data_IF_338753714917
#
_entry.id   IF_338753714917
#
_cell.length_a   1.000
_cell.length_b   1.000
_cell.length_c   1.000
_cell.angle_alpha   90.00
_cell.angle_beta   90.00
_cell.angle_gamma   90.00
#
_symmetry.space_group_name_H-M   'P 1'
#
loop_
_entity.id
_entity.type
_entity.pdbx_description
1 polymer ?
#
# COMPACT_ATOMS: atom_id res chain seq x y z
N UNK A 1 -18.92 39.91 39.40
CA UNK A 1 -19.21 40.38 37.86
C UNK A 1 -18.89 38.78 37.21
N UNK A 2 -19.62 38.07 36.67
CA UNK A 2 -19.44 37.15 35.93
C UNK A 2 -19.57 37.80 34.20
N UNK A 3 -18.37 38.06 33.96
CA UNK A 3 -18.76 38.57 32.29
C UNK A 3 -17.98 37.71 31.35
N UNK A 4 -17.24 36.88 31.76
CA UNK A 4 -16.39 36.09 30.92
C UNK A 4 -16.41 35.02 30.04
N UNK A 5 -17.17 34.17 29.95
CA UNK A 5 -17.68 32.65 29.36
C UNK A 5 -18.42 32.59 28.09
N UNK A 6 -18.75 33.40 27.47
CA UNK A 6 -19.56 33.81 26.53
C UNK A 6 -18.59 33.92 24.69
N UNK A 7 -17.65 34.28 24.90
CA UNK A 7 -16.28 33.91 23.28
C UNK A 7 -15.65 32.53 23.41
N UNK A 8 -15.30 32.51 25.12
CA UNK A 8 -14.46 30.87 24.97
C UNK A 8 -15.35 29.55 24.51
N UNK A 9 -16.72 29.61 24.29
CA UNK A 9 -17.52 28.64 23.88
C UNK A 9 -17.87 28.43 22.44
N UNK A 10 -17.55 29.86 21.89
CA UNK A 10 -17.68 29.88 20.55
C UNK A 10 -16.51 29.39 19.76
N UNK A 11 -15.57 29.70 20.22
CA UNK A 11 -14.26 29.36 19.52
C UNK A 11 -13.83 27.29 19.88
N UNK A 12 -14.04 27.26 20.58
CA UNK A 12 -14.36 25.74 20.45
C UNK A 12 -15.30 24.94 19.78
N UNK A 13 -16.26 25.72 19.26
CA UNK A 13 -16.80 25.34 18.68
C UNK A 13 -16.73 25.01 16.99
N UNK A 14 -15.79 26.41 16.70
CA UNK A 14 -15.98 26.56 15.41
C UNK A 14 -14.55 25.84 15.25
N UNK A 15 -13.72 25.28 16.00
CA UNK A 15 -12.44 24.74 15.95
C UNK A 15 -12.83 22.73 15.87
N UNK A 16 -13.87 22.17 16.37
CA UNK A 16 -14.30 21.16 16.10
C UNK A 16 -15.39 21.17 14.92
N UNK A 17 -16.03 22.23 14.05
CA UNK A 17 -16.40 21.97 13.31
C UNK A 17 -15.81 21.72 12.31
N UNK A 18 -14.55 22.69 12.13
CA UNK A 18 -13.33 22.50 11.42
C UNK A 18 -12.59 21.08 10.82
N UNK A 19 -12.30 20.72 12.24
CA UNK A 19 -11.70 19.16 12.78
C UNK A 19 -12.86 18.04 12.45
N UNK A 20 -13.98 18.35 12.23
CA UNK A 20 -14.57 17.01 11.75
C UNK A 20 -15.13 17.14 10.55
N UNK A 21 -15.06 18.43 9.62
CA UNK A 21 -14.95 18.54 8.59
C UNK A 21 -13.77 18.02 7.29
N UNK A 22 -12.35 18.34 7.96
CA UNK A 22 -11.57 17.87 7.79
C UNK A 22 -11.49 16.07 7.41
N UNK A 23 -11.79 15.97 9.17
CA UNK A 23 -11.67 13.98 8.97
C UNK A 23 -12.60 13.36 8.03
N UNK A 24 -13.89 14.28 8.15
CA UNK A 24 -15.24 13.45 7.51
C UNK A 24 -14.36 13.69 5.39
N UNK A 25 -13.96 14.75 4.98
CA UNK A 25 -12.91 15.07 3.78
C UNK A 25 -12.20 14.04 3.43
N UNK A 26 -11.12 13.29 4.30
CA UNK A 26 -10.09 12.59 4.57
C UNK A 26 -10.46 11.01 4.79
N UNK A 27 -11.81 10.89 5.56
CA UNK A 27 -12.16 9.50 5.26
C UNK A 27 -12.97 9.22 4.00
N UNK A 28 -13.83 10.37 3.37
CA UNK A 28 -14.42 10.17 1.55
C UNK A 28 -12.88 10.36 0.75
N UNK A 29 -11.73 11.03 0.80
CA UNK A 29 -10.89 10.28 -0.37
C UNK A 29 -10.23 9.03 -0.08
N UNK A 30 -9.94 8.69 1.12
CA UNK A 30 -9.73 7.21 1.84
C UNK A 30 -10.67 6.17 1.49
N UNK A 31 -11.82 6.44 1.27
CA UNK A 31 -13.05 5.66 0.67
C UNK A 31 -12.98 5.48 -1.01
N UNK A 32 -12.88 6.41 -1.68
CA UNK A 32 -13.27 6.90 -3.00
C UNK A 32 -11.73 5.52 -3.28
N UNK A 33 -10.57 6.27 -2.87
CA UNK A 33 -9.42 5.70 -3.10
C UNK A 33 -9.21 3.88 -3.13
N UNK A 34 -8.93 3.56 -1.96
CA UNK A 34 -9.82 2.18 -1.73
C UNK A 34 -10.69 1.71 -2.96
N UNK A 35 -12.31 2.07 -2.79
CA UNK A 35 -12.82 1.68 -3.86
C UNK A 35 -12.67 1.64 -5.34
N UNK A 36 -11.19 2.27 -5.42
CA UNK A 36 -10.82 2.50 -7.01
C UNK A 36 -9.66 1.29 -7.07
N UNK A 37 -8.70 0.83 -6.01
CA UNK A 37 -8.13 -0.28 -5.68
C UNK A 37 -8.92 -1.11 -5.89
N UNK A 38 -10.00 -1.77 -5.01
CA UNK A 38 -10.36 -2.67 -4.79
C UNK A 38 -11.45 -3.42 -6.10
N UNK A 39 -11.76 -2.12 -6.96
CA UNK A 39 -12.50 -2.63 -8.28
C UNK A 39 -11.48 -2.57 -9.16
N UNK A 40 -10.57 -1.89 -9.36
CA UNK A 40 -9.27 -2.00 -10.25
C UNK A 40 -8.97 -3.76 -10.03
N UNK A 41 -8.62 -4.33 -9.00
CA UNK A 41 -8.54 -5.92 -8.42
C UNK A 41 -9.92 -6.95 -9.05
N UNK A 42 -10.86 -6.37 -8.58
CA UNK A 42 -11.49 -7.22 -8.87
C UNK A 42 -12.11 -7.28 -10.76
N UNK A 43 -12.30 -6.41 -11.56
CA UNK A 43 -12.50 -5.98 -12.60
C UNK A 43 -11.31 -7.11 -13.70
N UNK A 44 -10.33 -7.70 -12.95
CA UNK A 44 -9.32 -8.55 -13.54
C UNK A 44 -9.96 -9.82 -13.06
N UNK A 45 -11.02 -10.17 -12.15
CA UNK A 45 -11.61 -11.21 -12.15
C UNK A 45 -13.15 -11.46 -12.67
N UNK A 46 -13.48 -10.56 -13.08
CA UNK A 46 -14.57 -10.13 -14.04
C UNK A 46 -15.48 -9.92 -13.23
N UNK A 47 -15.36 -9.20 -12.34
CA UNK A 47 -16.29 -8.64 -10.95
C UNK A 47 -16.11 -7.40 -10.64
N UNK A 48 -17.67 -6.66 -10.61
CA UNK A 48 -17.74 -5.14 -10.24
C UNK A 48 -18.42 -5.21 -8.87
N UNK A 49 -17.44 -4.73 -7.60
CA UNK A 49 -18.32 -4.26 -6.65
C UNK A 49 -18.86 -2.90 -6.64
N UNK A 50 -19.65 -2.48 -7.02
CA UNK A 50 -20.13 -1.18 -6.51
C UNK A 50 -21.14 -0.87 -5.64
N UNK A 51 -21.33 -2.13 -4.90
CA UNK A 51 -22.45 -1.94 -3.90
C UNK A 51 -21.77 -2.36 -2.22
N UNK A 52 -21.09 -1.23 -2.08
CA UNK A 52 -20.79 -1.71 -0.30
C UNK A 52 -20.16 -0.38 -0.15
N UNK A 53 -20.74 0.94 0.26
CA UNK A 53 -20.04 1.59 1.33
C UNK A 53 -19.76 0.66 2.29
N UNK A 54 -18.54 -0.16 2.00
CA UNK A 54 -17.79 -0.36 3.49
C UNK A 54 -16.70 -0.25 3.85
N UNK A 55 -16.72 -0.19 5.29
CA UNK A 55 -15.22 0.52 5.85
C UNK A 55 -14.02 -0.39 5.20
N UNK A 56 -14.04 -1.61 4.99
CA UNK A 56 -13.32 -2.10 3.81
C UNK A 56 -12.20 -1.09 2.87
N UNK A 57 -13.21 -0.84 2.34
CA UNK A 57 -12.60 0.70 1.58
C UNK A 57 -11.65 1.94 1.72
N UNK A 58 -12.53 2.44 3.29
CA UNK A 58 -11.38 3.17 3.84
C UNK A 58 -10.51 2.38 4.18
N UNK A 59 -10.00 0.75 5.02
CA UNK A 59 -9.02 0.44 5.24
C UNK A 59 -8.11 0.38 4.26
N UNK A 60 -8.75 -0.11 3.06
CA UNK A 60 -7.89 -0.20 1.89
C UNK A 60 -6.83 1.21 1.10
N UNK A 61 -7.78 1.92 1.27
CA UNK A 61 -7.46 3.40 1.07
C UNK A 61 -6.49 3.44 2.08
N UNK A 62 -6.34 3.76 3.23
CA UNK A 62 -5.44 3.85 4.36
C UNK A 62 -4.22 2.98 3.91
N UNK A 63 -4.26 1.47 3.52
CA UNK A 63 -3.50 1.11 3.53
C UNK A 63 -2.54 1.26 2.29
N UNK A 64 -3.19 1.72 0.93
CA UNK A 64 -2.43 2.70 -0.11
C UNK A 64 -1.56 3.85 0.38
N UNK A 65 -1.87 4.45 1.10
CA UNK A 65 -1.50 5.84 1.45
C UNK A 65 -0.66 5.35 2.38
N UNK A 66 -0.44 4.28 2.77
CA UNK A 66 0.46 3.58 4.33
C UNK A 66 1.68 2.82 3.20
N UNK A 67 0.97 2.52 2.47
CA UNK A 67 2.49 2.04 1.20
C UNK A 67 3.03 3.42 0.60
N UNK A 68 2.26 3.95 0.08
CA UNK A 68 3.10 5.50 -1.07
C UNK A 68 3.82 6.48 0.46
N UNK A 69 3.49 6.37 1.60
CA UNK A 69 4.00 6.78 2.57
C UNK A 69 6.09 6.41 2.52
N UNK A 70 5.31 5.44 2.30
CA UNK A 70 6.78 4.42 2.95
C UNK A 70 7.74 4.47 2.00
N UNK A 71 7.51 4.22 0.49
CA UNK A 71 8.02 4.36 -0.83
C UNK A 71 8.41 5.75 -0.62
N UNK A 72 7.47 6.99 -0.59
CA UNK A 72 8.18 8.37 -0.37
C UNK A 72 9.39 8.70 0.50
N UNK A 73 9.24 7.91 1.17
CA UNK A 73 10.33 7.91 2.34
C UNK A 73 11.80 7.05 2.21
N UNK A 74 11.40 5.91 1.42
CA UNK A 74 12.58 5.42 1.19
C UNK A 74 13.74 5.85 -0.15
N UNK A 75 12.92 6.70 -1.25
CA UNK A 75 12.91 7.28 -2.29
C UNK A 75 13.38 8.74 -1.84
N UNK A 76 13.28 9.22 -0.71
CA UNK A 76 13.35 11.09 -0.13
C UNK A 76 14.77 11.17 -0.16
N UNK A 77 15.22 9.97 0.59
CA UNK A 77 16.91 10.51 0.61
C UNK A 77 18.08 10.50 -0.72
N UNK A 78 17.25 9.89 -1.86
CA UNK A 78 18.36 10.00 -3.47
C UNK A 78 18.81 11.36 -3.58
N UNK A 79 17.05 12.49 -3.87
CA UNK A 79 17.36 14.03 -4.23
C UNK A 79 17.97 14.52 -3.34
N UNK A 80 17.77 14.52 -2.04
CA UNK A 80 18.66 14.96 -1.21
C UNK A 80 20.21 14.81 -1.11
N UNK A 81 20.50 13.78 -1.30
CA UNK A 81 21.94 13.01 -1.39
C UNK A 81 22.38 13.67 -2.40
N UNK A 82 21.61 13.71 -4.53
CA UNK A 82 22.38 14.40 -5.56
C UNK A 82 22.38 15.63 -5.42
N UNK A 83 21.86 16.04 -4.74
CA UNK A 83 21.55 17.67 -4.19
C UNK A 83 22.96 18.11 -3.17
N UNK A 84 23.12 17.59 -1.91
CA UNK A 84 24.55 17.96 -1.28
C UNK A 84 25.70 17.32 -2.29
N UNK A 85 25.58 16.01 -2.80
CA UNK A 85 26.80 16.02 -3.59
C UNK A 85 26.97 16.81 -4.63
N UNK A 86 25.96 17.71 -5.54
CA UNK A 86 26.36 18.43 -6.53
C UNK A 86 26.43 19.63 -5.59
N UNK A 87 26.12 19.83 -4.73
CA UNK A 87 26.47 21.19 -3.68
C UNK A 87 28.05 21.37 -3.33
N UNK A 88 28.80 20.24 -3.17
CA UNK A 88 30.17 19.56 -2.39
C UNK A 88 30.91 19.99 -3.58
N UNK A 89 30.58 19.41 -5.03
CA UNK A 89 31.46 19.98 -6.20
C UNK A 89 31.27 21.04 -6.57
N UNK A 90 29.91 21.73 -6.54
CA UNK A 90 30.20 23.38 -7.08
C UNK A 90 31.01 24.39 -6.47
N UNK A 91 31.36 23.89 -4.97
CA UNK A 91 32.16 25.11 -3.49
C UNK A 91 32.93 24.97 -4.42
N UNK A 92 34.05 25.95 -4.69
CA UNK A 92 35.23 26.42 -5.25
C UNK A 92 36.50 26.19 -4.14
N UNK A 93 35.64 25.70 -3.22
CA UNK A 93 37.09 26.21 -1.46
C UNK A 93 37.95 25.13 -1.24
N UNK A 94 37.50 24.15 -1.64
CA UNK A 94 38.44 22.62 -1.39
C UNK A 94 39.15 21.99 -2.18
N UNK A 95 40.27 21.33 -2.19
CA UNK A 95 41.19 20.44 -2.70
C UNK A 95 40.02 19.26 -3.21
N UNK A 96 40.27 18.91 -4.70
CA UNK A 96 39.87 17.62 -5.25
C UNK A 96 39.70 16.87 -4.34
N UNK A 97 40.55 15.32 -3.35
CA UNK A 97 40.38 14.91 -2.74
C UNK A 97 39.57 15.06 -1.51
N UNK A 98 38.71 16.30 -0.73
CA UNK A 98 38.41 16.25 -0.01
C UNK A 98 36.86 16.49 -0.53
N UNK A 99 36.63 17.22 -1.93
CA UNK A 99 35.53 16.81 -2.59
C UNK A 99 34.94 15.47 -2.49
N UNK A 100 35.48 14.39 -2.84
CA UNK A 100 35.56 13.20 -3.48
C UNK A 100 35.01 12.66 -2.28
N UNK A 101 35.90 12.76 -0.79
CA UNK A 101 35.68 12.27 0.14
C UNK A 101 34.44 12.71 0.66
N UNK A 102 33.49 13.94 0.68
CA UNK A 102 32.55 14.40 1.15
C UNK A 102 31.41 13.65 0.37
N UNK A 103 31.32 13.73 -0.48
CA UNK A 103 30.35 12.92 -1.87
C UNK A 103 30.42 11.71 -1.36
N UNK A 104 31.66 10.73 -1.41
CA UNK A 104 31.73 9.50 -1.08
C UNK A 104 30.39 9.29 0.24
N UNK A 105 31.11 10.33 1.45
CA UNK A 105 30.22 10.34 2.47
C UNK A 105 28.68 10.66 3.07
N UNK A 106 28.42 11.51 1.67
CA UNK A 106 26.69 11.67 1.79
C UNK A 106 26.46 10.14 1.12
N UNK A 107 26.91 9.85 -0.36
CA UNK A 107 26.38 8.89 -0.71
C UNK A 107 25.96 7.26 0.22
N UNK A 108 27.01 6.92 1.23
CA UNK A 108 26.96 6.21 1.91
C UNK A 108 26.42 6.32 3.44
N UNK A 109 26.08 7.83 2.99
CA UNK A 109 24.82 7.68 4.59
C UNK A 109 23.38 7.62 3.89
N UNK A 110 23.17 8.14 2.45
CA UNK A 110 22.12 7.85 1.91
C UNK A 110 21.96 6.25 1.78
N UNK A 111 22.76 5.38 1.16
CA UNK A 111 22.80 3.95 0.99
C UNK A 111 22.29 3.78 2.60
N UNK A 112 22.99 4.16 3.46
CA UNK A 112 22.91 3.94 5.12
C UNK A 112 21.33 3.87 5.07
N UNK A 113 20.78 5.08 5.25
CA UNK A 113 19.58 5.29 5.55
C UNK A 113 17.95 5.25 4.62
N UNK A 114 18.08 4.88 3.24
CA UNK A 114 17.50 4.05 2.69
C UNK A 114 17.53 2.61 2.66
N UNK A 115 18.65 1.89 3.39
CA UNK A 115 18.38 0.48 3.76
C UNK A 115 17.94 0.10 4.81
N UNK A 116 18.70 1.46 5.96
CA UNK A 116 17.27 1.15 7.00
C UNK A 116 15.92 1.54 6.65
N UNK A 117 15.51 2.20 6.09
CA UNK A 117 13.93 2.47 6.04
C UNK A 117 13.59 1.36 5.16
N UNK A 118 14.11 0.94 4.21
CA UNK A 118 13.67 -0.42 3.28
C UNK A 118 13.48 -1.55 4.19
N UNK A 119 14.64 -1.82 4.73
CA UNK A 119 14.48 -3.33 6.08
C UNK A 119 13.29 -2.89 6.74
N UNK A 120 12.90 -2.01 7.77
CA UNK A 120 11.49 -1.34 8.16
C UNK A 120 10.30 -1.54 7.26
N UNK A 121 10.35 -1.08 6.41
CA UNK A 121 9.21 -1.08 5.60
C UNK A 121 8.91 -2.55 5.05
N UNK A 122 10.02 -3.64 4.98
CA UNK A 122 9.91 -4.75 4.37
C UNK A 122 9.34 -5.62 5.64
N UNK A 123 9.68 -5.62 6.46
CA UNK A 123 9.85 -5.83 7.88
C UNK A 123 7.79 -6.09 7.67
N UNK A 124 7.26 -4.82 8.10
CA UNK A 124 5.87 -4.23 8.37
C UNK A 124 5.40 -4.38 7.57
N UNK A 125 5.58 -4.62 5.90
CA UNK A 125 4.51 -5.29 5.12
C UNK A 125 5.17 -7.02 4.90
N UNK A 126 6.06 -7.52 5.67
CA UNK A 126 6.12 -8.71 5.80
C UNK A 126 5.05 -9.09 6.99
N UNK A 127 5.11 -8.37 8.34
CA UNK A 127 3.53 -8.47 8.45
C UNK A 127 2.16 -8.68 7.65
N UNK A 128 2.17 -8.05 7.13
CA UNK A 128 1.23 -7.89 6.03
C UNK A 128 0.68 -8.95 5.23
N UNK A 129 1.66 -9.95 4.99
CA UNK A 129 1.42 -10.65 4.08
C UNK A 129 1.34 -12.44 4.65
N UNK A 130 1.08 -13.13 3.66
CA UNK A 130 0.05 -14.30 4.41
C UNK A 130 1.29 -15.22 4.53
N UNK A 131 3.03 -14.96 3.84
CA UNK A 131 3.78 -16.03 3.78
C UNK A 131 5.03 -14.48 4.98
N UNK A 132 4.38 -13.75 5.23
CA UNK A 132 4.75 -12.77 6.69
C UNK A 132 5.58 -14.01 7.75
N UNK A 133 6.39 -13.49 8.35
CA UNK A 133 6.83 -13.96 9.93
C UNK A 133 5.85 -13.06 10.79
N UNK A 134 5.15 -14.26 11.66
CA UNK A 134 4.31 -13.75 13.21
C UNK A 134 5.10 -12.89 13.83
N UNK A 135 4.31 -11.24 14.04
CA UNK A 135 4.73 -10.32 14.94
C UNK A 135 5.45 -10.98 16.17
N UNK A 136 4.90 -12.22 16.35
CA UNK A 136 5.69 -12.41 17.72
C UNK A 136 7.21 -13.04 17.83
N UNK A 137 7.36 -13.66 16.56
CA UNK A 137 8.61 -14.49 16.17
C UNK A 137 9.82 -13.42 16.72
N UNK A 138 10.06 -12.27 16.42
CA UNK A 138 10.72 -11.37 16.69
C UNK A 138 11.34 -10.69 18.01
N UNK A 139 10.14 -11.19 19.30
CA UNK A 139 9.92 -10.68 20.53
C UNK A 139 10.07 -12.28 21.58
N UNK A 140 10.10 -13.33 20.67
CA UNK A 140 9.88 -14.44 21.76
C UNK A 140 11.16 -15.63 21.68
N UNK A 141 12.10 -15.31 20.44
CA UNK A 141 13.26 -15.94 20.63
C UNK A 141 14.60 -14.45 21.23
N UNK A 142 15.25 -15.32 22.07
CA UNK A 142 16.63 -14.48 21.71
C UNK A 142 17.38 -13.49 20.84
N UNK A 143 16.35 -12.21 20.70
CA UNK A 143 16.73 -11.02 19.74
C UNK A 143 18.07 -10.39 19.25
N UNK A 144 19.28 -10.91 20.07
CA UNK A 144 20.42 -10.68 20.45
C UNK A 144 21.56 -11.73 19.54
N UNK A 145 21.28 -12.41 18.75
CA UNK A 145 22.59 -13.18 18.81
C UNK A 145 22.87 -12.56 17.00
N UNK A 146 23.76 -12.22 16.60
CA UNK A 146 24.35 -11.73 15.34
C UNK A 146 23.57 -12.44 14.20
N UNK A 147 23.59 -13.66 14.09
CA UNK A 147 22.75 -14.50 13.72
C UNK A 147 21.49 -14.51 13.21
N UNK A 148 20.65 -13.73 14.04
CA UNK A 148 19.35 -13.49 13.90
C UNK A 148 18.89 -12.55 13.58
N UNK A 149 20.29 -11.14 13.77
CA UNK A 149 20.08 -9.93 13.58
C UNK A 149 20.78 -10.33 12.15
N UNK A 150 21.44 -10.95 11.50
CA UNK A 150 21.67 -10.94 9.99
C UNK A 150 20.99 -11.87 9.12
N UNK A 151 19.87 -12.72 9.93
CA UNK A 151 19.26 -13.36 8.85
C UNK A 151 17.71 -12.31 9.11
N UNK A 152 17.09 -11.02 9.80
CA UNK A 152 16.19 -10.51 10.24
C UNK A 152 16.24 -9.49 9.25
N UNK A 153 17.63 -9.03 8.71
CA UNK A 153 17.97 -8.09 7.70
C UNK A 153 17.52 -8.50 7.12
N UNK A 154 17.86 -9.73 5.93
CA UNK A 154 17.88 -10.51 5.14
C UNK A 154 16.67 -10.56 4.65
N UNK A 155 16.12 -10.60 5.47
CA UNK A 155 14.25 -11.35 5.54
C UNK A 155 13.66 -9.94 5.44
N UNK A 156 13.72 -9.09 5.85
CA UNK A 156 13.33 -7.64 5.86
C UNK A 156 13.41 -7.23 4.42
N UNK A 157 14.88 -7.34 3.85
CA UNK A 157 15.18 -6.53 2.45
C UNK A 157 14.42 -7.88 1.43
N UNK A 158 14.77 -8.95 1.56
CA UNK A 158 13.68 -9.80 0.54
C UNK A 158 12.26 -9.33 0.60
N UNK A 159 11.59 -9.28 1.61
CA UNK A 159 10.38 -8.94 2.22
C UNK A 159 10.11 -7.80 1.30
N UNK A 160 10.79 -6.77 1.53
CA UNK A 160 10.83 -5.67 0.52
C UNK A 160 11.26 -5.81 -0.59
N UNK A 161 11.90 -6.27 -1.47
CA UNK A 161 12.02 -6.24 -2.40
C UNK A 161 10.29 -7.39 -3.54
N UNK A 162 10.24 -8.16 -2.58
CA UNK A 162 8.77 -8.54 -3.38
C UNK A 162 7.97 -7.83 -3.01
N UNK A 163 8.02 -6.76 -2.58
CA UNK A 163 6.77 -6.02 -2.40
C UNK A 163 7.03 -4.56 -3.47
N UNK A 164 8.37 -4.69 -4.00
CA UNK A 164 8.26 -3.09 -4.47
C UNK A 164 8.99 -3.49 -5.78
N UNK A 165 9.37 -4.35 -6.10
CA UNK A 165 10.25 -4.82 -7.23
C UNK A 165 9.00 -5.25 -8.52
N UNK A 166 8.11 -4.80 -8.53
CA UNK A 166 7.07 -5.04 -9.82
C UNK A 166 7.72 -3.74 -10.90
N UNK A 167 8.05 -3.83 -12.39
CA UNK A 167 8.30 -3.08 -12.87
C UNK A 167 7.43 -1.40 -13.00
N UNK A 168 6.05 -2.04 -12.59
CA UNK A 168 5.07 -0.50 -12.82
C UNK A 168 5.99 0.19 -11.62
N UNK A 169 5.84 -0.06 -10.37
CA UNK A 169 6.41 0.32 -9.19
C UNK A 169 7.50 0.99 -9.27
N UNK A 170 8.52 0.66 -9.72
CA UNK A 170 10.08 1.38 -10.37
C UNK A 170 9.86 2.31 -10.94
N UNK A 171 8.78 1.60 -12.16
CA UNK A 171 8.66 3.63 -13.09
C UNK A 171 8.12 4.54 -12.39
N UNK A 172 7.29 3.95 -11.75
CA UNK A 172 6.65 5.25 -10.69
C UNK A 172 7.70 5.83 -9.96
N UNK A 173 8.25 4.98 -9.40
CA UNK A 173 9.22 5.31 -8.16
C UNK A 173 10.52 6.11 -8.63
N UNK A 174 10.86 5.83 -9.96
CA UNK A 174 11.66 6.96 -10.79
C UNK A 174 11.23 8.53 -11.18
N UNK A 175 9.76 8.23 -11.37
CA UNK A 175 9.22 9.54 -12.12
C UNK A 175 9.37 10.33 -10.58
N UNK A 176 9.04 9.88 -9.64
CA UNK A 176 8.52 10.00 -7.75
C UNK A 176 10.11 11.16 -7.72
N UNK A 177 11.10 10.15 -7.69
CA UNK A 177 12.62 11.00 -7.61
C UNK A 177 12.80 12.44 -8.54
N UNK A 178 12.28 12.02 -10.12
CA UNK A 178 12.41 13.29 -11.17
C UNK A 178 11.32 14.66 -10.24
N UNK A 179 10.53 13.94 -9.66
CA UNK A 179 9.28 14.91 -9.26
C UNK A 179 9.73 15.54 -7.66
N UNK A 180 10.46 15.15 -7.12
CA UNK A 180 11.41 15.38 -5.73
C UNK A 180 12.40 16.39 -6.10
N UNK A 181 13.34 15.76 -6.83
CA UNK A 181 14.56 16.68 -7.43
C UNK A 181 14.20 18.37 -7.36
N UNK A 182 12.91 19.01 -8.15
CA UNK A 182 13.37 20.10 -8.31
C UNK A 182 12.83 20.79 -6.82
N UNK A 183 11.73 19.73 -6.16
CA UNK A 183 11.27 20.01 -4.72
C UNK A 183 12.47 20.65 -3.50
N UNK A 184 13.03 19.40 -3.77
CA UNK A 184 14.34 19.46 -2.14
C UNK A 184 14.91 20.50 -3.02
N UNK A 185 15.75 20.99 -4.43
CA UNK A 185 16.40 21.97 -4.32
C UNK A 185 15.50 23.53 -3.95
N UNK A 186 14.04 23.55 -4.13
CA UNK A 186 13.59 24.69 -3.75
C UNK A 186 13.43 24.73 -2.19
N UNK A 187 12.94 23.94 -1.63
CA UNK A 187 13.26 23.64 -0.15
C UNK A 187 15.01 23.99 0.53
N UNK A 188 15.59 23.73 0.29
CA UNK A 188 17.04 23.59 0.49
C UNK A 188 18.02 24.88 0.10
N UNK A 189 17.30 25.85 -0.96
CA UNK A 189 17.42 26.83 -1.49
C UNK A 189 16.97 28.27 -0.43
N UNK A 190 15.37 27.48 -0.25
CA UNK A 190 14.87 28.93 1.40
C UNK A 190 15.21 28.41 2.29
N UNK A 191 15.46 27.27 2.84
CA UNK A 191 16.22 27.08 4.22
C UNK A 191 17.63 27.33 4.71
N UNK A 192 18.23 26.63 3.97
CA UNK A 192 19.24 26.57 3.48
C UNK A 192 20.39 27.82 3.44
N UNK A 193 19.69 28.96 3.58
CA UNK A 193 20.43 30.40 3.94
C UNK A 193 21.67 30.33 2.99
N UNK A 194 21.32 31.47 1.87
CA UNK A 194 21.79 32.60 1.33
C UNK A 194 22.81 33.37 2.52
N UNK A 195 22.85 33.02 3.75
CA UNK A 195 23.63 33.88 4.60
C UNK A 195 24.89 34.34 4.23
N UNK A 196 24.58 35.49 3.44
CA UNK A 196 24.54 37.19 3.36
C UNK A 196 26.56 36.96 3.08
N UNK A 197 27.45 35.89 2.38
CA UNK A 197 28.50 36.46 1.86
C UNK A 197 28.55 37.41 0.84
N UNK A 198 28.42 38.52 0.81
CA UNK A 198 28.93 38.92 -0.23
C UNK A 198 28.83 39.83 -1.59
N UNK A 199 27.33 39.25 -1.90
CA UNK A 199 27.35 38.89 -3.62
C UNK A 199 27.25 40.28 -4.19
N UNK A 200 28.12 40.98 -4.46
CA UNK A 200 27.79 42.31 -5.59
C UNK A 200 26.72 42.39 -6.38
N UNK A 201 25.72 43.13 -5.80
CA UNK A 201 24.70 42.99 -6.66
C UNK A 201 24.40 42.21 -8.54
N UNK A 202 23.87 41.26 -8.54
CA UNK A 202 23.66 40.43 -9.94
C UNK A 202 22.33 41.99 -10.30
N UNK A 203 22.36 42.33 -11.82
CA UNK A 203 21.62 43.40 -12.13
C UNK A 203 20.64 43.03 -12.32
N UNK A 204 19.68 43.53 -11.33
CA UNK A 204 17.60 43.10 -10.99
C UNK A 204 17.12 42.65 -12.19
N UNK A 205 17.78 42.75 -13.21
CA UNK A 205 16.50 42.70 -14.50
C UNK A 205 16.82 40.66 -14.93
N UNK A 206 18.54 40.78 -14.53
CA UNK A 206 18.95 39.30 -14.68
C UNK A 206 17.64 38.17 -13.75
N UNK A 207 17.83 38.73 -12.48
CA UNK A 207 17.49 37.69 -11.20
C UNK A 207 15.96 37.79 -11.41
N UNK A 208 15.17 38.80 -11.95
CA UNK A 208 13.61 38.67 -12.00
C UNK A 208 13.04 37.54 -13.22
N UNK A 209 14.39 37.34 -14.11
CA UNK A 209 13.68 36.75 -15.72
C UNK A 209 14.15 35.54 -15.15
N UNK A 210 15.45 34.81 -14.53
CA UNK A 210 15.86 33.71 -14.10
C UNK A 210 15.08 33.28 -13.17
N UNK A 211 14.34 33.91 -11.98
CA UNK A 211 13.43 34.08 -10.82
C UNK A 211 12.19 33.37 -11.26
N UNK A 212 11.47 34.14 -12.00
CA UNK A 212 10.20 33.74 -12.46
C UNK A 212 9.98 32.70 -13.48
N UNK A 213 11.02 32.38 -14.21
CA UNK A 213 10.82 31.61 -15.52
C UNK A 213 11.01 29.68 -14.58
N UNK A 214 12.05 29.99 -13.24
CA UNK A 214 12.54 29.08 -13.10
C UNK A 214 11.59 28.89 -11.46
N UNK A 215 10.69 29.57 -11.32
CA UNK A 215 9.59 29.36 -9.68
C UNK A 215 8.87 28.95 -10.05
N UNK A 216 8.36 28.84 -11.48
CA UNK A 216 7.07 28.28 -11.85
C UNK A 216 7.08 26.83 -12.99
N UNK A 217 7.94 26.55 -13.62
CA UNK A 217 8.52 25.66 -13.97
C UNK A 217 8.39 23.87 -13.55
N UNK A 218 9.31 24.50 -12.17
CA UNK A 218 9.84 23.30 -11.21
C UNK A 218 8.76 23.05 -10.94
N UNK A 219 7.31 23.61 -10.24
CA UNK A 219 6.78 22.74 -9.42
C UNK A 219 5.87 22.47 -10.30
N UNK A 220 5.11 23.18 -11.73
CA UNK A 220 4.21 22.40 -12.23
C UNK A 220 5.16 21.03 -13.07
N UNK A 221 6.67 20.87 -13.40
CA UNK A 221 7.46 19.70 -13.60
C UNK A 221 6.82 18.59 -12.83
N UNK A 222 7.41 19.54 -11.34
CA UNK A 222 7.28 18.01 -10.20
C UNK A 222 5.61 17.53 -10.27
N UNK A 223 4.61 18.20 -10.12
CA UNK A 223 3.29 17.93 -10.38
C UNK A 223 2.91 17.42 -11.32
N UNK A 224 3.43 17.75 -12.47
CA UNK A 224 3.15 16.51 -14.15
C UNK A 224 3.46 15.21 -13.80
N UNK A 225 5.12 14.89 -13.08
CA UNK A 225 5.23 13.67 -12.93
C UNK A 225 4.66 12.82 -11.50
N UNK A 226 4.35 13.62 -10.79
CA UNK A 226 3.57 13.19 -9.33
C UNK A 226 1.94 12.87 -9.92
N UNK A 227 1.42 13.34 -10.64
CA UNK A 227 0.51 13.15 -11.77
C UNK A 227 0.73 11.82 -12.53
N UNK A 228 1.65 11.76 -12.98
CA UNK A 228 1.73 10.13 -14.06
C UNK A 228 2.76 9.17 -13.18
N UNK A 229 2.72 9.37 -11.70
CA UNK A 229 3.46 8.43 -10.81
C UNK A 229 2.41 7.69 -10.28
N UNK A 230 1.44 8.64 -10.12
CA UNK A 230 -0.25 8.16 -9.24
C UNK A 230 -0.60 7.61 -9.34
N UNK A 231 -1.49 7.00 -10.62
CA UNK A 231 -1.76 6.22 -11.72
C UNK A 231 -0.88 4.76 -11.73
N UNK A 232 0.06 5.16 -11.65
CA UNK A 232 1.56 3.85 -12.40
C UNK A 232 1.31 2.95 -10.64
N UNK A 233 1.17 4.25 -9.30
CA UNK A 233 1.36 3.43 -8.18
C UNK A 233 0.08 2.72 -8.07
N UNK A 234 -1.15 3.44 -8.47
CA UNK A 234 -2.30 2.76 -7.95
C UNK A 234 -2.82 1.62 -8.82
N UNK A 235 -2.41 1.23 -10.31
CA UNK A 235 -2.19 -0.04 -10.56
C UNK A 235 -1.34 -0.86 -10.15
N UNK A 236 -0.39 -0.66 -9.59
CA UNK A 236 0.99 -1.59 -9.41
C UNK A 236 0.96 -2.20 -7.65
N UNK A 237 -0.12 -1.04 -7.08
CA UNK A 237 -0.38 -1.43 -5.60
C UNK A 237 -1.84 -2.55 -5.86
N UNK A 238 -2.55 -2.29 -6.71
CA UNK A 238 -4.30 -3.21 -6.69
C UNK A 238 -3.54 -4.25 -7.38
N UNK A 239 -2.52 -4.29 -8.18
CA UNK A 239 -2.26 -5.65 -9.21
C UNK A 239 -1.02 -6.65 -8.12
N UNK A 240 -0.50 -6.07 -7.94
CA UNK A 240 1.01 -7.17 -6.49
C UNK A 240 0.81 -6.82 -5.65
N UNK A 241 0.71 -5.77 -4.59
CA UNK A 241 0.56 -5.38 -2.89
C UNK A 241 -0.83 -5.95 -2.74
N UNK A 242 -2.18 -5.13 -3.05
CA UNK A 242 -3.30 -5.67 -2.89
C UNK A 242 -3.71 -7.20 -2.58
N UNK A 243 -3.61 -7.79 -3.54
CA UNK A 243 -4.05 -9.25 -3.69
C UNK A 243 -3.06 -9.86 -2.25
N UNK A 244 -2.14 -9.74 -1.88
CA UNK A 244 -1.37 -10.59 -1.11
C UNK A 244 -1.89 -9.87 0.75
N UNK A 245 -2.90 -8.58 0.81
CA UNK A 245 -3.29 -8.72 2.26
C UNK A 245 -4.49 -9.60 2.51
N UNK A 246 -4.14 -9.91 3.22
CA UNK A 246 -5.30 -10.86 3.78
C UNK A 246 -6.71 -10.21 4.38
N UNK A 247 -7.56 -10.90 3.84
CA UNK A 247 -9.09 -10.20 4.52
C UNK A 247 -9.57 -9.84 5.58
N UNK A 248 -8.48 -10.35 6.85
CA UNK A 248 -8.65 -10.14 8.16
C UNK A 248 -8.20 -8.75 8.69
N UNK A 249 -7.25 -7.81 7.77
CA UNK A 249 -6.81 -6.39 8.14
C UNK A 249 -8.15 -5.39 8.06
N UNK A 250 -9.49 -6.11 7.41
CA UNK A 250 -10.42 -5.19 7.02
C UNK A 250 -10.68 -4.99 5.91
N UNK A 251 -9.43 -4.54 5.04
CA UNK A 251 -9.08 -4.21 3.96
C UNK A 251 -9.16 -5.47 2.71
N UNK A 252 -8.12 -6.41 3.25
CA UNK A 252 -7.60 -7.34 2.41
C UNK A 252 -7.94 -8.25 0.82
N UNK A 253 -7.82 -8.62 0.44
CA UNK A 253 -8.31 -9.94 -0.74
C UNK A 253 -9.12 -10.81 -0.30
N UNK A 254 -10.78 -10.95 -0.86
CA UNK A 254 -11.57 -12.24 -0.13
C UNK A 254 -10.84 -12.91 -0.49
N UNK A 255 -11.70 -14.26 0.54
CA UNK A 255 -10.64 -15.47 0.74
C UNK A 255 -11.18 -16.43 -0.15
N UNK A 256 -10.10 -17.25 -0.72
CA UNK A 256 -10.43 -18.48 -1.57
C UNK A 256 -10.73 -19.67 -1.11
N UNK A 257 -12.10 -20.31 -0.91
CA UNK A 257 -11.79 -21.71 -0.25
C UNK A 257 -13.05 -22.69 -1.00
N UNK A 258 -12.62 -23.85 -0.78
CA UNK A 258 -13.68 -25.22 -1.14
C UNK A 258 -14.18 -25.12 0.49
N UNK A 259 -15.93 -25.32 -0.03
CA UNK A 259 -16.61 -25.12 1.15
C UNK A 259 -17.09 -27.22 0.94
N UNK A 260 -17.04 -27.23 2.72
CA UNK A 260 -16.86 -28.61 2.74
C UNK A 260 -18.27 -28.39 3.81
N UNK A 261 -19.52 -28.76 3.32
CA UNK A 261 -20.52 -28.89 3.79
C UNK A 261 -21.87 -30.19 4.03
N UNK A 262 -21.11 -30.38 5.37
CA UNK A 262 -21.67 -31.66 5.53
C UNK A 262 -23.37 -31.31 6.62
N UNK A 263 -24.19 -32.05 5.90
CA UNK A 263 -25.31 -31.80 5.43
C UNK A 263 -26.23 -33.60 6.29
N UNK A 264 -27.47 -33.20 6.98
CA UNK A 264 -28.40 -34.63 7.13
C UNK A 264 -29.35 -34.51 5.94
N UNK A 265 -29.42 -33.42 4.87
CA UNK A 265 -30.19 -33.48 3.78
C UNK A 265 -29.20 -32.63 2.54
N UNK A 266 -28.59 -33.74 1.44
CA UNK A 266 -27.74 -32.88 0.44
C UNK A 266 -28.58 -32.16 -0.39
N UNK A 267 -29.61 -32.44 -0.63
CA UNK A 267 -30.93 -31.78 -1.38
C UNK A 267 -31.38 -30.32 -1.33
N UNK A 268 -31.08 -30.14 -0.02
CA UNK A 268 -31.52 -29.05 0.77
C UNK A 268 -30.94 -27.90 0.45
N UNK A 269 -29.58 -28.15 0.01
CA UNK A 269 -28.12 -27.42 0.17
C UNK A 269 -28.11 -27.28 -1.31
N UNK A 270 -29.18 -26.25 -2.37
CA UNK A 270 -28.98 -26.22 -3.61
C UNK A 270 -28.73 -24.60 -3.06
N UNK A 271 -27.47 -24.46 -3.20
CA UNK A 271 -26.71 -22.84 -3.48
C UNK A 271 -27.09 -22.77 -4.95
N UNK A 272 -27.68 -21.26 -5.12
CA UNK A 272 -27.80 -21.34 -6.47
C UNK A 272 -26.71 -20.61 -7.56
N UNK A 273 -26.06 -20.82 -8.16
CA UNK A 273 -24.77 -20.83 -9.05
C UNK A 273 -23.46 -20.95 -8.50
N UNK A 274 -23.83 -21.97 -7.41
CA UNK A 274 -22.60 -23.00 -7.02
C UNK A 274 -22.64 -24.26 -7.36
N UNK A 275 -22.36 -24.84 -8.87
CA UNK A 275 -22.32 -26.07 -8.54
C UNK A 275 -21.39 -27.04 -7.50
N UNK A 276 -22.41 -28.00 -6.79
CA UNK A 276 -21.87 -28.82 -5.64
C UNK A 276 -21.92 -29.92 -6.43
N UNK A 277 -20.03 -30.52 -6.68
CA UNK A 277 -19.98 -31.70 -7.08
C UNK A 277 -20.31 -32.68 -6.10
N UNK A 278 -20.94 -33.60 -5.64
CA UNK A 278 -21.37 -34.19 -4.57
C UNK A 278 -20.16 -35.49 -5.26
N UNK A 279 -19.17 -35.65 -4.86
CA UNK A 279 -17.83 -36.86 -4.85
C UNK A 279 -18.52 -38.04 -4.25
N UNK A 280 -19.05 -38.73 -5.18
CA UNK A 280 -19.88 -39.86 -4.72
C UNK A 280 -18.57 -40.77 -4.89
N UNK A 281 -17.54 -41.19 -3.98
CA UNK A 281 -17.03 -42.33 -3.26
C UNK A 281 -16.55 -42.26 -1.48
N UNK A 282 -17.21 -43.00 -0.98
CA UNK A 282 -16.87 -43.52 0.26
C UNK A 282 -16.72 -42.84 1.54
N UNK A 283 -18.18 -42.79 2.13
CA UNK A 283 -17.85 -42.43 3.65
C UNK A 283 -18.01 -41.34 4.16
N UNK A 284 -18.78 -40.32 3.98
CA UNK A 284 -19.49 -39.60 5.12
C UNK A 284 -20.68 -38.42 3.93
N UNK A 285 -21.59 -38.13 3.91
CA UNK A 285 -22.49 -37.16 3.83
C UNK A 285 -22.00 -35.67 3.63
N UNK A 286 -20.83 -35.62 2.77
CA UNK A 286 -20.21 -34.05 2.82
C UNK A 286 -20.51 -33.42 1.31
N UNK A 287 -20.82 -32.32 0.97
CA UNK A 287 -20.62 -31.59 0.08
C UNK A 287 -20.07 -30.94 -0.38
N UNK A 288 -18.68 -31.29 -1.51
CA UNK A 288 -17.47 -30.19 -1.51
C UNK A 288 -18.07 -29.71 -2.35
N UNK A 289 -17.99 -27.83 -2.25
CA UNK A 289 -18.45 -26.78 -3.42
C UNK A 289 -17.10 -26.92 -4.10
N UNK A 290 -17.35 -26.03 -5.96
CA UNK A 290 -16.35 -25.54 -6.28
C UNK A 290 -15.76 -24.42 -5.49
N UNK A 291 -14.52 -24.15 -6.06
CA UNK A 291 -13.92 -22.78 -4.79
C UNK A 291 -15.26 -21.83 -5.54
N UNK A 292 -15.28 -21.45 -4.49
CA UNK A 292 -16.03 -19.84 -4.28
C UNK A 292 -14.95 -18.96 -3.68
N UNK A 293 -15.21 -17.47 -3.83
CA UNK A 293 -14.58 -16.21 -2.99
C UNK A 293 -15.59 -15.79 -2.01
N UNK A 294 -14.96 -15.71 -0.71
CA UNK A 294 -15.73 -15.83 0.50
C UNK A 294 -15.47 -13.86 0.48
N UNK A 295 -16.33 -13.12 0.00
CA UNK A 295 -16.75 -11.60 0.28
C UNK A 295 -16.63 -11.20 1.77
N UNK A 296 -17.05 -11.94 3.06
CA UNK A 296 -17.79 -11.50 4.04
C UNK A 296 -18.13 -12.87 4.82
N UNK A 297 -17.81 -12.92 6.09
CA UNK A 297 -18.25 -13.96 6.95
C UNK A 297 -18.52 -13.09 8.07
N UNK A 298 -19.61 -13.67 8.57
CA UNK A 298 -19.93 -13.52 10.21
C UNK A 298 -20.20 -14.82 10.95
N UNK A 299 -20.69 -14.31 12.13
CA UNK A 299 -21.30 -15.59 13.06
C UNK A 299 -22.75 -15.99 12.53
N UNK A 300 -23.43 -15.52 11.75
CA UNK A 300 -24.49 -15.39 10.90
C UNK A 300 -24.37 -15.89 9.49
N UNK A 301 -23.93 -15.05 8.83
CA UNK A 301 -23.94 -15.21 7.39
C UNK A 301 -23.03 -15.16 6.62
N UNK A 302 -22.80 -15.63 5.71
CA UNK A 302 -21.32 -16.25 4.81
C UNK A 302 -21.81 -15.75 3.01
N UNK A 303 -20.80 -14.65 2.34
CA UNK A 303 -21.39 -14.19 1.49
C UNK A 303 -20.44 -15.02 0.38
N UNK A 304 -20.84 -15.49 -0.34
CA UNK A 304 -19.88 -16.40 -1.47
C UNK A 304 -19.98 -16.12 -3.26
N UNK A 305 -19.53 -15.87 -3.63
CA UNK A 305 -19.23 -15.81 -5.15
C UNK A 305 -19.22 -17.16 -6.02
N UNK A 306 -19.96 -17.93 -6.54
CA UNK A 306 -18.85 -18.93 -7.72
C UNK A 306 -17.56 -18.27 -8.07
N UNK A 307 -16.49 -18.85 -8.33
CA UNK A 307 -15.54 -19.01 -9.45
C UNK A 307 -15.64 -19.70 -10.76
N UNK A 308 -16.69 -20.16 -11.00
CA UNK A 308 -17.19 -21.06 -12.34
C UNK A 308 -17.04 -20.13 -13.27
N UNK A 309 -15.88 -20.42 -14.30
CA UNK A 309 -15.58 -19.73 -15.25
C UNK A 309 -16.33 -19.87 -16.18
N UNK A 310 -18.03 -19.65 -16.05
CA UNK A 310 -18.79 -19.64 -17.32
C UNK A 310 -18.60 -17.92 -17.54
N UNK A 311 -17.66 -18.32 -18.68
CA UNK A 311 -17.10 -16.86 -19.42
C UNK A 311 -17.95 -15.22 -19.56
N UNK A 312 -19.11 -15.56 -19.16
CA UNK A 312 -20.36 -14.61 -19.90
C UNK A 312 -21.09 -14.23 -18.08
N UNK A 313 -21.18 -15.16 -17.19
CA UNK A 313 -22.25 -14.40 -16.29
C UNK A 313 -21.95 -13.60 -15.75
N UNK A 314 -22.30 -12.35 -14.83
CA UNK A 314 -22.35 -11.85 -13.64
C UNK A 314 -22.04 -12.71 -12.35
N UNK A 315 -21.25 -12.95 -11.90
CA UNK A 315 -21.02 -13.40 -10.50
C UNK A 315 -22.28 -13.19 -9.46
N UNK A 316 -22.97 -14.45 -9.39
CA UNK A 316 -23.79 -14.46 -8.42
C UNK A 316 -23.41 -14.18 -7.19
N UNK A 317 -23.81 -13.14 -6.08
CA UNK A 317 -23.46 -13.30 -4.84
C UNK A 317 -24.44 -14.17 -4.36
N UNK A 318 -24.15 -15.18 -3.80
CA UNK A 318 -25.12 -16.03 -2.40
C UNK A 318 -24.71 -15.51 -1.27
N UNK A 319 -26.16 -15.73 -0.40
CA UNK A 319 -25.92 -15.65 1.27
C UNK A 319 -26.24 -16.51 1.85
N UNK A 320 -25.38 -17.61 2.50
CA UNK A 320 -25.24 -18.47 3.15
C UNK A 320 -25.97 -18.54 4.59
N UNK A 321 -26.53 -18.65 5.30
CA UNK A 321 -27.02 -18.79 6.55
C UNK A 321 -26.65 -19.36 7.23
N UNK A 322 -25.27 -19.53 8.01
CA UNK A 322 -24.44 -20.39 9.12
C UNK A 322 -25.90 -21.31 9.79
N UNK A 323 -26.58 -20.64 10.18
CA UNK A 323 -27.94 -21.23 10.99
C UNK A 323 -28.67 -22.79 10.51
N UNK A 324 -28.46 -22.60 9.14
CA UNK A 324 -29.12 -23.57 8.26
C UNK A 324 -27.79 -24.71 8.08
N UNK A 325 -26.03 -24.62 7.84
CA UNK A 325 -25.82 -25.46 8.09
C UNK A 325 -24.88 -25.74 9.32
N UNK A 326 -24.87 -27.19 9.61
CA UNK A 326 -24.90 -27.61 11.08
C UNK A 326 -23.20 -27.74 11.32
N UNK A 327 -22.26 -27.76 9.91
CA UNK A 327 -20.89 -28.18 10.00
C UNK A 327 -20.44 -27.23 8.67
N UNK A 328 -19.65 -26.98 8.82
CA UNK A 328 -19.18 -25.59 7.83
C UNK A 328 -17.68 -25.93 8.00
N UNK A 329 -17.03 -26.72 7.24
CA UNK A 329 -15.17 -26.72 7.45
C UNK A 329 -14.69 -25.92 6.08
N UNK A 330 -13.64 -24.93 6.58
CA UNK A 330 -13.29 -24.06 5.59
C UNK A 330 -11.87 -25.68 5.08
N UNK A 331 -11.83 -25.62 3.65
CA UNK A 331 -10.62 -26.27 3.01
C UNK A 331 -10.01 -25.24 2.48
N UNK A 332 -9.28 -24.05 2.96
CA UNK A 332 -8.38 -23.19 2.15
C UNK A 332 -7.91 -23.76 1.53
N UNK A 333 -7.55 -23.17 0.59
CA UNK A 333 -6.85 -23.56 -0.83
C UNK A 333 -5.91 -22.27 -0.45
N UNK A 334 -4.53 -22.48 0.10
CA UNK A 334 -3.67 -21.31 -0.42
C UNK A 334 -3.39 -21.32 -1.71
N UNK A 335 -4.11 -20.19 -2.27
CA UNK A 335 -3.23 -19.72 -3.43
C UNK A 335 -2.40 -18.58 -3.52
N UNK A 336 -1.36 -18.75 -4.07
CA UNK A 336 -0.69 -17.82 -4.91
C UNK A 336 -1.15 -16.78 -5.81
N UNK A 337 -1.54 -15.70 -5.57
CA UNK A 337 -1.55 -15.07 -6.64
C UNK A 337 -1.16 -14.64 -7.15
N UNK A 338 -0.13 -14.83 -8.71
CA UNK A 338 1.36 -14.92 -8.95
C UNK A 338 0.64 -13.04 -10.09
N UNK A 339 1.79 -12.30 -10.02
CA UNK A 339 1.96 -11.29 -10.53
C UNK A 339 0.93 -11.40 -12.35
N UNK A 340 -0.32 -10.95 -12.10
CA UNK A 340 -0.90 -10.57 -13.61
C UNK A 340 -2.27 -11.08 -13.39
N UNK A 341 -3.00 -11.56 -12.01
CA UNK A 341 -4.08 -12.72 -11.66
C UNK A 341 -3.88 -13.60 -11.72
N UNK A 342 -3.07 -14.79 -12.11
CA UNK A 342 -2.76 -16.11 -12.10
C UNK A 342 -3.29 -16.90 -10.96
N UNK A 343 -4.15 -17.61 -10.25
CA UNK A 343 -4.18 -18.12 -9.36
C UNK A 343 -3.41 -18.91 -9.55
N UNK A 344 -2.20 -19.89 -8.50
CA UNK A 344 -1.14 -20.73 -8.51
C UNK A 344 -2.03 -21.53 -7.94
N UNK A 345 -2.34 -22.58 -7.11
CA UNK A 345 -2.35 -23.59 -6.42
C UNK A 345 -1.41 -23.98 -5.79
N UNK A 346 -1.10 -23.62 -4.51
CA UNK A 346 0.18 -24.27 -3.44
C UNK A 346 -0.16 -25.69 -3.53
N UNK A 347 0.21 -26.54 -3.88
CA UNK A 347 0.10 -27.92 -3.94
C UNK A 347 1.07 -28.01 -2.59
N UNK A 348 0.62 -28.91 -1.60
CA UNK A 348 1.28 -28.99 -0.20
C UNK A 348 2.35 -29.89 -0.84
N UNK A 349 3.38 -29.89 -1.50
CA UNK A 349 4.59 -30.84 -1.37
C UNK A 349 4.56 -31.71 -0.23
#
# INVERSE_FOLDING_TARGET
MPGGNATEKNTLATDAELTIKLVTFVLGVLYVLGLIVSNMHLMKLGISDFTSLQARNIMTGFLFVFYTIFLLLVLLPIPIGIYFCGRTFVSSTHKPLGKFAKCLGIVLAVLFMTGAISWFAGILFGYMYPWGRTWDAGFTRSAWTWQFIVSDFKTGYVQFFETFRHPKIISASFLIILALLPLVFLLVRRYGGDREDNFKSPSLNSFVFAAVTSSLLKPVMSLTYLFVALPLLLVGFAQEVYPNIPSNFGGGQPDIAELQIGTDNPAAIRLPGIDASSTVAQQEDTVITAPVVIWYQSDKFLYLASLTADDHGSAQLVALDLKLVRTIRYLPKSVRVASGGRILSIHAD
#
